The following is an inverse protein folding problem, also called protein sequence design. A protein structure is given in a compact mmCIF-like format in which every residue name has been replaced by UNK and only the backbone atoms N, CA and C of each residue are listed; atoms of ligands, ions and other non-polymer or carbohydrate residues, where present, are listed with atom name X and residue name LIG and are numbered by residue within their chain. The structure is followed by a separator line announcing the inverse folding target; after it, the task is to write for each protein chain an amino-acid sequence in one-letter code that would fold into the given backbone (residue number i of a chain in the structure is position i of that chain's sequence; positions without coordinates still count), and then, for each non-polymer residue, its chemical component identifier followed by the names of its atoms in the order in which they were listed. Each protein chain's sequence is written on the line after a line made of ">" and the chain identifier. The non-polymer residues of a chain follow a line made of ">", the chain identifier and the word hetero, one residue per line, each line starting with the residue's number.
data_IF_737043447663
#
_entry.id   IF_737043447663
#
_cell.length_a   1.000
_cell.length_b   1.000
_cell.length_c   1.000
_cell.angle_alpha   90.00
_cell.angle_beta   90.00
_cell.angle_gamma   90.00
#
_symmetry.space_group_name_H-M   'P 1'
#
loop_
_entity.id
_entity.type
_entity.pdbx_description
1 polymer ?
#
# COMPACT_ATOMS: atom_id res chain seq x y z
N UNK A 1 -9.32 -39.82 37.65
CA UNK A 1 -8.23 -38.98 36.07
C UNK A 1 -6.96 -39.32 36.84
N UNK A 2 -7.16 -40.75 35.65
CA UNK A 2 -6.33 -40.96 34.15
C UNK A 2 -4.59 -40.03 34.68
N UNK A 3 -3.71 -40.79 34.41
CA UNK A 3 -3.30 -42.29 34.00
C UNK A 3 -1.90 -41.90 33.62
N UNK A 4 -1.48 -43.00 34.46
CA UNK A 4 -0.36 -44.33 33.76
C UNK A 4 0.93 -44.07 32.83
N UNK A 5 1.77 -44.55 33.66
CA UNK A 5 2.77 -44.86 33.08
C UNK A 5 3.11 -45.92 33.98
N UNK A 6 3.25 -47.32 33.51
CA UNK A 6 4.04 -48.25 34.31
C UNK A 6 5.60 -48.28 34.15
N UNK A 7 6.51 -48.82 34.60
CA UNK A 7 7.98 -49.13 35.17
C UNK A 7 8.56 -49.23 33.60
N UNK A 8 10.01 -48.10 33.43
CA UNK A 8 10.77 -48.87 32.79
C UNK A 8 11.28 -49.15 33.54
N UNK A 9 11.96 -50.21 33.97
CA UNK A 9 12.73 -51.26 34.59
C UNK A 9 14.39 -51.10 34.03
N UNK A 10 14.88 -49.46 34.31
CA UNK A 10 16.22 -49.26 33.35
C UNK A 10 16.92 -48.93 35.26
N UNK A 11 18.48 -49.42 34.85
CA UNK A 11 19.26 -49.19 36.54
C UNK A 11 19.28 -47.71 36.66
N UNK A 12 18.51 -47.58 38.21
CA UNK A 12 18.22 -46.76 39.28
C UNK A 12 19.74 -45.97 39.84
N UNK A 13 20.02 -44.82 39.38
CA UNK A 13 21.42 -44.17 40.23
C UNK A 13 20.91 -43.47 41.33
N UNK A 14 21.73 -43.47 42.36
CA UNK A 14 22.36 -42.43 43.25
C UNK A 14 22.96 -41.76 43.03
N UNK A 15 22.85 -39.89 42.72
CA UNK A 15 24.51 -39.22 43.08
C UNK A 15 24.73 -38.50 43.96
N UNK A 16 26.18 -37.60 44.15
CA UNK A 16 26.25 -37.72 44.94
C UNK A 16 27.58 -36.29 44.76
N UNK A 17 27.60 -35.06 45.18
CA UNK A 17 27.92 -34.05 44.63
C UNK A 17 29.74 -33.94 45.53
N UNK A 18 30.86 -33.72 44.80
CA UNK A 18 31.66 -33.77 45.62
C UNK A 18 32.37 -33.57 46.56
N UNK A 19 31.31 -32.17 47.38
CA UNK A 19 31.60 -31.80 48.24
C UNK A 19 30.09 -31.91 49.56
N UNK A 20 29.54 -33.22 48.85
CA UNK A 20 28.47 -33.63 49.78
C UNK A 20 28.26 -35.10 50.14
N UNK A 21 27.91 -35.32 51.04
CA UNK A 21 27.53 -36.46 51.90
C UNK A 21 26.16 -36.89 51.37
N UNK A 22 25.65 -36.17 51.25
CA UNK A 22 23.81 -36.63 50.86
C UNK A 22 23.72 -37.56 49.71
N UNK A 23 23.29 -38.34 49.69
CA UNK A 23 22.73 -39.29 48.30
C UNK A 23 21.59 -38.17 47.95
N UNK A 24 21.37 -38.40 46.39
CA UNK A 24 20.39 -38.01 45.73
C UNK A 24 20.26 -39.02 44.47
N UNK A 25 18.49 -39.46 44.39
CA UNK A 25 17.91 -40.50 43.61
C UNK A 25 16.98 -40.76 44.65
N UNK A 26 16.26 -41.89 44.00
CA UNK A 26 16.93 -42.44 42.36
C UNK A 26 16.50 -41.56 41.54
N UNK A 27 18.02 -41.70 40.14
CA UNK A 27 17.37 -41.02 39.15
C UNK A 27 17.69 -42.26 38.06
N UNK A 28 16.18 -41.85 37.11
CA UNK A 28 16.70 -42.51 35.31
C UNK A 28 17.93 -41.95 35.09
N UNK A 29 18.45 -43.10 33.62
CA UNK A 29 19.29 -42.76 32.86
C UNK A 29 18.94 -40.91 31.86
N UNK A 30 17.61 -41.12 31.75
CA UNK A 30 17.08 -39.89 31.44
C UNK A 30 17.15 -38.90 31.87
N UNK A 31 16.94 -39.18 33.05
CA UNK A 31 16.76 -37.77 33.98
C UNK A 31 18.38 -36.92 35.01
N UNK A 32 19.31 -38.44 34.80
CA UNK A 32 20.51 -37.51 34.77
C UNK A 32 20.90 -36.83 33.67
N UNK A 33 20.59 -37.25 32.73
CA UNK A 33 21.16 -36.66 31.29
C UNK A 33 20.87 -35.05 31.36
N UNK A 34 19.41 -34.34 31.61
CA UNK A 34 18.77 -33.49 31.77
C UNK A 34 19.27 -33.27 33.29
N UNK A 35 19.94 -33.46 34.29
CA UNK A 35 20.71 -33.14 35.15
C UNK A 35 21.99 -32.33 34.88
N UNK A 36 22.99 -33.45 33.44
CA UNK A 36 24.14 -32.35 33.26
C UNK A 36 23.78 -30.65 32.35
N UNK A 37 22.49 -30.77 31.80
CA UNK A 37 22.12 -29.73 31.19
C UNK A 37 21.58 -28.57 32.18
N UNK A 38 21.68 -29.10 33.28
CA UNK A 38 21.05 -28.15 34.47
C UNK A 38 22.39 -26.69 34.67
N UNK A 39 21.83 -25.45 35.02
CA UNK A 39 22.85 -24.37 35.10
C UNK A 39 22.62 -23.92 36.67
N UNK A 40 22.05 -24.83 37.35
CA UNK A 40 21.75 -24.90 38.52
C UNK A 40 23.47 -25.42 39.27
N UNK A 41 24.52 -24.79 39.83
CA UNK A 41 25.63 -25.31 40.35
C UNK A 41 25.44 -26.20 41.22
N UNK A 42 24.37 -25.79 42.33
CA UNK A 42 24.17 -27.22 43.39
C UNK A 42 23.45 -28.25 42.83
N UNK A 43 22.82 -28.51 41.89
CA UNK A 43 22.12 -29.75 41.03
C UNK A 43 22.71 -29.85 39.98
N UNK A 44 23.73 -29.46 39.27
CA UNK A 44 24.59 -30.12 37.90
C UNK A 44 25.08 -31.22 38.46
N UNK A 45 25.26 -32.36 37.87
CA UNK A 45 25.91 -33.76 37.37
C UNK A 45 27.19 -33.17 36.70
N UNK A 46 28.25 -33.35 37.22
CA UNK A 46 29.56 -32.94 36.38
C UNK A 46 30.10 -34.68 36.48
N UNK A 47 31.39 -34.52 35.41
CA UNK A 47 32.13 -35.55 35.33
C UNK A 47 33.00 -35.65 36.76
N UNK A 48 32.72 -35.01 37.67
CA UNK A 48 33.63 -34.96 38.83
C UNK A 48 32.31 -35.59 40.03
N UNK A 49 30.87 -35.88 39.64
CA UNK A 49 30.00 -36.26 40.70
C UNK A 49 30.29 -37.70 40.92
N UNK A 50 29.95 -38.81 41.88
CA UNK A 50 30.02 -39.95 42.09
C UNK A 50 28.92 -40.31 42.07
N UNK A 51 28.49 -41.74 41.50
CA UNK A 51 27.68 -42.21 41.44
C UNK A 51 27.64 -43.85 42.37
N UNK A 52 26.61 -44.25 43.05
CA UNK A 52 26.73 -45.21 43.61
C UNK A 52 26.47 -46.81 42.83
N UNK A 53 27.64 -47.86 42.81
CA UNK A 53 27.54 -48.62 41.99
C UNK A 53 26.91 -49.64 43.17
N UNK A 54 26.05 -50.58 42.85
CA UNK A 54 25.53 -51.66 43.65
C UNK A 54 26.33 -52.84 43.41
N UNK A 55 26.61 -52.97 42.73
CA UNK A 55 28.13 -54.26 41.95
C UNK A 55 29.28 -54.08 43.27
N UNK A 56 30.00 -53.31 43.23
CA UNK A 56 31.00 -53.08 44.31
C UNK A 56 30.76 -52.05 45.46
N UNK A 57 29.87 -51.82 45.98
CA UNK A 57 28.87 -51.55 47.18
C UNK A 57 29.51 -49.90 47.12
N UNK A 58 30.25 -49.38 46.20
CA UNK A 58 31.08 -48.08 46.25
C UNK A 58 30.95 -46.95 45.01
N UNK A 59 31.16 -45.82 45.92
CA UNK A 59 30.95 -44.17 45.23
C UNK A 59 31.83 -44.27 44.41
N UNK A 60 31.72 -44.35 42.93
CA UNK A 60 32.60 -44.40 42.34
C UNK A 60 32.50 -42.97 41.35
N UNK A 61 33.27 -42.26 40.89
CA UNK A 61 33.35 -41.09 39.48
C UNK A 61 32.82 -41.54 38.42
N UNK A 62 32.29 -40.64 38.01
CA UNK A 62 31.12 -40.69 36.61
C UNK A 62 32.19 -40.83 35.69
N UNK A 63 32.96 -39.58 36.03
CA UNK A 63 33.93 -39.44 34.85
C UNK A 63 35.38 -40.70 34.72
N UNK A 64 35.33 -42.02 35.57
CA UNK A 64 35.84 -43.07 35.04
C UNK A 64 35.72 -44.13 34.83
N UNK A 65 33.88 -44.04 34.96
CA UNK A 65 33.21 -45.19 34.52
C UNK A 65 32.75 -44.75 32.91
N UNK A 66 33.47 -45.14 31.78
CA UNK A 66 32.85 -45.31 30.29
C UNK A 66 31.72 -45.34 30.20
N UNK A 67 30.70 -46.20 30.45
CA UNK A 67 29.58 -46.44 29.96
C UNK A 67 28.64 -45.17 30.48
N UNK A 68 29.21 -44.87 31.63
CA UNK A 68 28.27 -43.69 32.28
C UNK A 68 28.33 -42.42 31.27
N UNK A 69 29.97 -42.21 31.50
CA UNK A 69 30.57 -40.94 30.63
C UNK A 69 30.08 -40.63 29.51
N UNK A 70 29.99 -41.80 28.20
CA UNK A 70 29.58 -41.65 26.80
C UNK A 70 28.29 -41.47 27.17
N UNK A 71 27.08 -41.99 27.97
CA UNK A 71 26.23 -41.84 27.89
C UNK A 71 25.55 -40.59 27.92
N UNK A 72 26.26 -39.98 28.83
CA UNK A 72 25.85 -38.67 29.52
C UNK A 72 27.15 -37.24 28.76
N UNK A 73 27.76 -37.69 28.38
CA UNK A 73 28.33 -36.63 27.67
C UNK A 73 29.05 -37.59 26.17
N UNK A 74 28.16 -38.12 25.33
CA UNK A 74 28.76 -38.77 24.15
C UNK A 74 29.60 -37.70 23.08
N UNK A 75 30.75 -38.27 22.87
CA UNK A 75 31.97 -37.08 22.11
C UNK A 75 31.40 -37.05 20.72
N UNK A 76 31.34 -35.71 20.58
CA UNK A 76 30.59 -34.93 19.63
C UNK A 76 31.41 -34.78 17.72
N UNK A 77 31.23 -36.28 17.41
CA UNK A 77 32.17 -36.92 16.70
C UNK A 77 31.76 -35.56 15.16
N UNK A 78 33.15 -34.78 14.89
CA UNK A 78 32.96 -33.80 14.19
C UNK A 78 32.78 -33.73 12.96
N UNK A 79 31.14 -34.13 12.33
CA UNK A 79 30.50 -33.85 11.08
C UNK A 79 31.14 -32.52 9.94
N UNK A 80 31.90 -32.74 9.25
CA UNK A 80 32.35 -32.18 8.65
C UNK A 80 31.09 -31.38 7.60
N UNK A 81 30.74 -30.36 7.89
CA UNK A 81 30.04 -29.76 6.90
C UNK A 81 30.91 -29.71 5.65
N UNK A 82 30.70 -30.37 4.34
CA UNK A 82 31.06 -29.52 2.72
C UNK A 82 30.23 -28.16 2.98
N UNK A 83 31.15 -26.93 3.11
CA UNK A 83 30.45 -26.04 2.88
C UNK A 83 29.77 -25.69 1.05
N UNK A 84 28.82 -25.76 1.08
CA UNK A 84 28.15 -25.47 -0.35
C UNK A 84 27.52 -23.85 0.05
N UNK A 85 28.58 -22.70 -0.75
CA UNK A 85 28.66 -21.80 -0.81
C UNK A 85 26.81 -21.09 -1.01
N UNK A 86 26.39 -20.93 0.14
CA UNK A 86 24.96 -20.00 0.03
C UNK A 86 25.20 -18.68 0.20
N UNK A 87 25.04 -18.11 -0.84
CA UNK A 87 24.68 -16.38 -1.34
C UNK A 87 23.89 -16.40 -0.12
N UNK A 88 24.41 -15.66 0.83
CA UNK A 88 23.52 -14.81 1.91
C UNK A 88 22.76 -13.86 0.79
N UNK A 89 21.09 -13.67 1.31
CA UNK A 89 20.82 -12.84 0.70
C UNK A 89 21.02 -11.57 1.29
N UNK A 90 21.47 -11.07 2.96
CA UNK A 90 21.70 -10.15 2.98
C UNK A 90 23.55 -10.37 3.45
N UNK A 91 24.43 -9.95 2.33
CA UNK A 91 25.97 -9.66 2.72
C UNK A 91 25.68 -8.13 3.41
N UNK A 92 25.90 -7.86 4.51
CA UNK A 92 26.37 -6.28 4.96
C UNK A 92 27.56 -6.01 4.00
N UNK A 93 27.09 -4.99 2.73
CA UNK A 93 28.08 -4.54 2.17
C UNK A 93 29.35 -4.13 3.15
N UNK A 94 30.38 -4.63 2.98
CA UNK A 94 31.42 -3.98 3.38
C UNK A 94 32.18 -3.07 2.30
N UNK A 95 31.14 -2.42 1.65
CA UNK A 95 32.00 -1.56 1.21
C UNK A 95 31.60 0.08 2.01
N UNK A 96 32.38 0.64 2.08
CA UNK A 96 32.20 2.06 2.59
C UNK A 96 31.61 2.87 1.86
N UNK A 97 30.25 2.53 2.00
CA UNK A 97 29.29 3.89 1.76
C UNK A 97 29.57 5.30 1.73
N UNK A 98 30.06 5.95 0.63
CA UNK A 98 30.63 7.42 1.15
C UNK A 98 29.31 7.65 2.00
N UNK A 99 30.07 8.75 2.90
CA UNK A 99 29.71 9.18 4.33
C UNK A 99 28.09 9.80 3.69
N UNK A 100 27.16 9.79 4.08
CA UNK A 100 25.63 9.95 3.33
C UNK A 100 25.66 11.50 3.56
N UNK A 101 25.81 12.15 2.53
CA UNK A 101 25.63 13.87 2.06
C UNK A 101 24.45 14.28 2.88
N UNK A 102 24.81 15.41 3.52
CA UNK A 102 23.47 16.24 4.06
C UNK A 102 22.39 16.09 2.72
N UNK A 103 22.48 16.30 1.87
CA UNK A 103 21.68 16.08 0.92
C UNK A 103 20.81 14.60 0.64
N UNK A 104 21.65 13.84 0.62
CA UNK A 104 21.46 12.80 0.50
C UNK A 104 20.70 12.21 1.75
N UNK A 105 21.00 12.64 3.44
CA UNK A 105 19.92 12.54 4.17
C UNK A 105 18.31 13.42 4.09
N UNK A 106 18.65 14.57 3.72
CA UNK A 106 17.73 15.20 3.31
C UNK A 106 16.58 15.12 2.31
N UNK A 107 17.26 13.81 0.89
CA UNK A 107 16.31 13.51 -0.14
C UNK A 107 15.90 11.88 0.74
N UNK A 108 16.60 11.41 2.17
CA UNK A 108 16.30 10.62 2.09
C UNK A 108 14.65 10.63 3.16
N UNK A 109 14.78 12.30 4.01
CA UNK A 109 13.70 12.30 4.71
C UNK A 109 12.32 12.95 4.02
N UNK A 110 12.83 13.41 2.19
CA UNK A 110 11.90 13.76 1.68
C UNK A 110 11.37 12.60 0.71
N UNK A 111 11.99 11.21 1.00
CA UNK A 111 11.56 10.25 0.35
C UNK A 111 11.81 10.28 -1.08
N UNK A 112 12.92 10.72 -1.51
CA UNK A 112 13.73 10.99 -2.88
C UNK A 112 15.01 10.68 -2.78
N UNK A 113 15.72 9.57 -2.40
CA UNK A 113 16.75 8.81 -2.14
C UNK A 113 16.99 8.42 -3.92
N UNK A 114 17.96 7.52 -4.50
CA UNK A 114 18.13 7.09 -5.72
C UNK A 114 17.11 5.76 -6.35
N UNK A 115 16.62 5.44 -4.94
CA UNK A 115 15.65 4.00 -5.30
C UNK A 115 14.21 4.56 -4.76
N UNK A 116 14.25 5.75 -4.70
CA UNK A 116 12.40 6.33 -4.83
C UNK A 116 12.46 7.51 -5.68
N UNK A 117 13.49 7.80 -6.29
CA UNK A 117 13.84 8.78 -7.68
C UNK A 117 13.11 8.66 -8.83
N UNK A 118 11.45 8.86 -9.17
CA UNK A 118 10.77 8.33 -10.17
C UNK A 118 9.73 7.34 -9.19
N UNK A 119 9.26 7.18 -8.34
CA UNK A 119 7.96 7.19 -7.60
C UNK A 119 7.59 8.31 -6.68
N UNK A 120 7.55 9.54 -7.93
CA UNK A 120 6.93 10.44 -7.63
C UNK A 120 5.91 9.98 -6.29
N UNK A 121 5.49 10.83 -5.56
CA UNK A 121 4.02 10.55 -4.55
C UNK A 121 2.90 10.68 -5.66
N UNK A 122 2.54 9.07 -5.57
CA UNK A 122 1.31 9.25 -6.14
C UNK A 122 0.24 10.38 -5.61
N UNK A 123 0.27 11.10 -4.34
CA UNK A 123 -0.81 11.58 -4.17
C UNK A 123 -0.16 13.31 -4.91
N UNK A 124 1.31 13.37 -5.09
CA UNK A 124 1.12 14.83 -5.58
C UNK A 124 0.87 14.87 -7.16
N UNK A 125 1.14 13.32 -7.61
CA UNK A 125 0.02 13.18 -9.39
C UNK A 125 -0.76 13.52 -9.25
N UNK A 126 -1.70 12.84 -8.43
CA UNK A 126 -3.09 13.00 -8.65
C UNK A 126 -4.00 14.41 -7.92
N UNK A 127 -3.10 14.93 -7.13
CA UNK A 127 -3.46 16.37 -6.69
C UNK A 127 -3.11 17.35 -8.13
N UNK A 128 -2.31 17.01 -9.09
CA UNK A 128 -1.66 18.11 -10.42
C UNK A 128 -2.69 17.62 -11.41
N UNK A 129 -3.59 16.12 -11.31
CA UNK A 129 -4.09 16.05 -12.07
C UNK A 129 -5.64 16.58 -11.61
N UNK A 130 -6.04 16.70 -10.64
CA UNK A 130 -7.47 16.90 -9.65
C UNK A 130 -7.30 18.55 -10.27
N UNK A 131 -6.23 19.26 -9.77
CA UNK A 131 -5.67 21.16 -10.58
C UNK A 131 -6.35 20.98 -11.86
N UNK A 132 -5.84 20.35 -12.53
CA UNK A 132 -5.47 20.44 -14.68
C UNK A 132 -7.13 20.03 -14.80
N UNK A 133 -7.92 18.88 -14.27
CA UNK A 133 -8.92 18.76 -14.11
C UNK A 133 -10.42 19.94 -13.74
N UNK A 134 -9.78 20.35 -12.58
CA UNK A 134 -11.01 21.16 -12.63
C UNK A 134 -10.67 22.45 -13.61
N UNK A 135 -9.50 22.88 -13.70
CA UNK A 135 -9.28 23.86 -15.14
C UNK A 135 -10.01 23.70 -16.22
N UNK A 136 -9.93 22.74 -16.99
CA UNK A 136 -10.12 21.67 -18.05
C UNK A 136 -12.21 21.94 -17.76
N UNK A 137 -12.50 21.37 -16.69
CA UNK A 137 -13.76 21.19 -16.68
C UNK A 137 -14.31 22.83 -16.69
N UNK A 138 -13.85 23.99 -15.85
CA UNK A 138 -13.70 25.11 -16.49
C UNK A 138 -13.90 25.62 -17.32
N UNK A 139 -13.02 25.64 -18.02
CA UNK A 139 -12.70 25.92 -19.16
C UNK A 139 -14.26 25.42 -20.33
N UNK A 140 -14.05 24.04 -20.04
CA UNK A 140 -15.42 23.83 -20.69
C UNK A 140 -16.62 24.41 -20.72
N UNK A 141 -16.91 24.07 -19.69
CA UNK A 141 -18.27 25.00 -19.23
C UNK A 141 -18.35 26.42 -19.27
N UNK A 142 -17.37 27.04 -19.57
CA UNK A 142 -17.14 28.39 -19.92
C UNK A 142 -17.72 28.96 -21.68
N UNK A 143 -17.13 27.54 -22.15
CA UNK A 143 -17.17 27.21 -23.80
C UNK A 143 -18.74 27.33 -23.96
N UNK A 144 -19.37 26.12 -23.13
CA UNK A 144 -20.53 25.65 -23.46
C UNK A 144 -21.44 27.11 -23.04
N UNK A 145 -21.27 27.85 -22.39
CA UNK A 145 -21.79 29.07 -21.58
C UNK A 145 -21.56 29.49 -22.95
N UNK A 146 -20.91 30.07 -23.68
CA UNK A 146 -20.20 30.92 -25.15
C UNK A 146 -21.25 30.53 -26.05
N UNK A 147 -21.03 29.26 -26.01
CA UNK A 147 -21.58 28.42 -27.37
C UNK A 147 -23.08 28.56 -27.12
N UNK A 148 -24.21 28.37 -26.05
CA UNK A 148 -25.32 28.80 -25.73
C UNK A 148 -25.93 30.35 -25.46
N UNK A 149 -25.29 31.29 -25.15
CA UNK A 149 -25.41 32.66 -25.01
C UNK A 149 -25.14 33.69 -26.41
N UNK A 150 -23.92 32.95 -26.69
CA UNK A 150 -23.70 34.20 -28.28
C UNK A 150 -25.21 33.74 -28.90
N UNK A 151 -25.79 32.83 -29.61
CA UNK A 151 -26.68 33.20 -30.80
C UNK A 151 -28.32 34.37 -30.43
N UNK A 152 -27.96 34.76 -28.95
CA UNK A 152 -29.11 35.78 -28.52
C UNK A 152 -28.23 36.61 -27.78
N UNK A 153 -27.16 36.87 -27.90
CA UNK A 153 -26.11 38.11 -27.50
C UNK A 153 -26.82 39.53 -27.44
N UNK A 154 -27.42 39.91 -28.59
CA UNK A 154 -28.22 41.12 -28.62
C UNK A 154 -29.52 40.98 -27.57
N UNK A 155 -30.44 40.26 -27.37
CA UNK A 155 -31.26 39.79 -26.49
C UNK A 155 -30.45 40.26 -24.60
N UNK A 156 -29.64 39.32 -24.66
CA UNK A 156 -28.98 40.02 -23.18
C UNK A 156 -28.92 41.06 -22.98
N UNK A 157 -28.08 41.61 -23.77
CA UNK A 157 -27.36 43.07 -24.14
C UNK A 157 -28.90 43.98 -23.98
N UNK A 158 -29.53 43.44 -25.04
CA UNK A 158 -30.99 44.91 -24.60
C UNK A 158 -31.72 44.50 -23.61
N UNK A 159 -31.58 43.50 -22.58
CA UNK A 159 -32.39 43.34 -21.64
C UNK A 159 -33.62 43.06 -21.58
N UNK A 160 -34.18 42.16 -23.33
CA UNK A 160 -35.81 41.79 -23.37
C UNK A 160 -36.08 40.46 -22.83
N UNK A 161 -36.31 40.62 -21.65
CA UNK A 161 -36.75 39.90 -21.00
C UNK A 161 -38.16 39.09 -21.45
N UNK A 162 -38.69 39.11 -22.19
CA UNK A 162 -40.22 38.78 -22.59
C UNK A 162 -39.51 37.85 -23.84
N UNK A 163 -38.71 38.54 -25.02
CA UNK A 163 -38.24 37.90 -26.26
C UNK A 163 -36.97 36.27 -25.12
N UNK A 164 -36.42 36.94 -24.23
CA UNK A 164 -35.07 36.07 -23.36
C UNK A 164 -35.99 34.41 -22.71
N UNK A 165 -37.21 34.44 -22.64
CA UNK A 165 -38.65 33.72 -21.91
C UNK A 165 -38.30 32.71 -23.45
N UNK A 166 -38.56 32.67 -24.46
CA UNK A 166 -38.54 32.27 -25.24
C UNK A 166 -37.02 31.29 -25.72
N UNK A 167 -36.30 31.35 -25.11
CA UNK A 167 -34.77 31.02 -25.71
C UNK A 167 -34.29 30.75 -24.56
N UNK A 168 -34.39 28.95 -24.17
CA UNK A 168 -34.41 28.21 -22.84
C UNK A 168 -32.91 27.74 -22.49
N UNK A 169 -32.19 28.13 -23.91
CA UNK A 169 -30.48 27.82 -23.95
C UNK A 169 -29.89 28.77 -23.43
N UNK A 170 -29.84 29.90 -23.45
CA UNK A 170 -29.24 30.98 -22.33
C UNK A 170 -29.60 30.70 -21.20
N UNK A 171 -30.71 30.18 -20.58
CA UNK A 171 -30.37 30.23 -19.02
C UNK A 171 -29.60 28.57 -18.64
N UNK A 172 -29.65 27.72 -19.72
CA UNK A 172 -28.60 26.96 -19.52
C UNK A 172 -27.27 27.38 -19.88
N UNK A 173 -26.73 27.83 -20.78
CA UNK A 173 -25.67 28.99 -20.97
C UNK A 173 -25.52 29.69 -19.81
N UNK A 174 -26.20 30.61 -19.33
CA UNK A 174 -25.71 31.08 -17.76
C UNK A 174 -25.42 30.22 -16.87
N UNK A 175 -26.32 29.56 -16.41
CA UNK A 175 -25.69 28.02 -15.44
C UNK A 175 -24.43 27.94 -16.19
N UNK A 176 -24.25 27.35 -16.59
CA UNK A 176 -22.55 26.54 -17.13
C UNK A 176 -21.69 27.97 -17.15
N UNK A 177 -22.18 29.11 -17.24
CA UNK A 177 -21.21 30.34 -17.07
C UNK A 177 -20.46 30.43 -15.26
N UNK A 178 -21.86 30.26 -14.43
CA UNK A 178 -21.61 30.10 -13.14
C UNK A 178 -20.82 28.93 -12.94
N UNK A 179 -20.77 27.66 -13.10
CA UNK A 179 -20.66 26.66 -13.28
C UNK A 179 -18.86 26.88 -13.25
N UNK A 180 -18.58 27.57 -14.38
CA UNK A 180 -17.56 27.45 -14.86
C UNK A 180 -16.50 28.31 -13.68
N UNK A 181 -17.26 29.76 -13.89
CA UNK A 181 -16.33 30.58 -12.51
C UNK A 181 -16.30 29.74 -11.42
N UNK A 182 -17.34 28.86 -10.28
CA UNK A 182 -17.09 28.42 -9.48
C UNK A 182 -15.96 27.43 -9.33
N UNK A 183 -15.77 27.03 -10.56
CA UNK A 183 -14.21 25.79 -10.76
C UNK A 183 -13.59 26.28 -10.90
N UNK A 184 -12.98 27.39 -11.32
CA UNK A 184 -12.29 28.63 -11.48
C UNK A 184 -11.74 28.98 -10.08
N UNK A 185 -12.73 28.95 -9.26
CA UNK A 185 -12.21 29.85 -8.15
C UNK A 185 -12.06 28.18 -6.98
N UNK A 186 -11.99 26.95 -7.49
CA UNK A 186 -11.65 26.02 -6.72
C UNK A 186 -12.20 25.14 -6.17
N UNK A 187 -13.92 25.51 -6.51
CA UNK A 187 -15.49 25.06 -5.75
C UNK A 187 -15.56 23.56 -6.06
N UNK A 188 -14.39 22.45 -5.63
CA UNK A 188 -15.01 20.83 -5.89
C UNK A 188 -16.37 20.68 -5.72
N UNK A 189 -17.10 21.41 -4.58
CA UNK A 189 -18.20 20.56 -3.93
C UNK A 189 -18.90 20.50 -4.68
N UNK A 190 -19.03 21.36 -5.87
CA UNK A 190 -20.26 21.48 -7.13
C UNK A 190 -19.74 20.28 -8.27
N UNK A 191 -18.97 19.74 -8.26
CA UNK A 191 -18.82 18.18 -9.01
C UNK A 191 -19.95 17.40 -9.11
N UNK A 192 -20.66 17.08 -8.23
CA UNK A 192 -21.67 16.15 -8.18
C UNK A 192 -23.03 17.32 -9.65
N UNK A 193 -23.00 18.28 -9.19
CA UNK A 193 -24.00 19.31 -10.25
C UNK A 193 -23.05 19.51 -11.60
N UNK A 194 -21.80 19.48 -11.45
CA UNK A 194 -21.03 19.33 -13.25
C UNK A 194 -21.24 18.24 -13.84
N UNK A 195 -21.15 16.87 -13.09
CA UNK A 195 -21.57 15.57 -13.75
C UNK A 195 -23.17 15.58 -13.93
N UNK A 196 -23.59 15.67 -13.32
CA UNK A 196 -25.67 15.79 -13.60
C UNK A 196 -25.50 16.33 -14.88
N UNK A 197 -24.97 17.70 -14.92
CA UNK A 197 -25.18 18.98 -16.24
C UNK A 197 -24.43 18.18 -17.43
N UNK A 198 -23.20 17.52 -17.42
CA UNK A 198 -22.47 17.17 -18.56
C UNK A 198 -23.76 15.78 -19.05
N UNK A 199 -24.34 14.91 -17.88
CA UNK A 199 -25.21 13.62 -18.51
C UNK A 199 -26.70 14.02 -19.07
N UNK A 200 -27.06 15.51 -18.42
CA UNK A 200 -27.88 16.25 -18.73
C UNK A 200 -27.72 16.73 -20.88
N UNK A 201 -26.44 16.99 -20.78
CA UNK A 201 -25.69 17.52 -22.00
C UNK A 201 -25.84 16.81 -23.23
N UNK A 202 -25.37 15.48 -22.85
CA UNK A 202 -25.16 14.01 -23.59
C UNK A 202 -26.93 13.67 -23.68
N UNK A 203 -27.69 13.17 -22.77
CA UNK A 203 -29.18 12.97 -23.24
C UNK A 203 -30.27 14.11 -23.72
N UNK A 204 -30.66 15.31 -23.08
CA UNK A 204 -31.43 15.67 -23.33
C UNK A 204 -31.06 16.83 -24.58
N UNK A 205 -29.63 18.24 -24.50
CA UNK A 205 -28.99 18.56 -25.56
C UNK A 205 -29.14 17.63 -26.47
N UNK A 206 -28.39 16.52 -26.86
CA UNK A 206 -27.96 15.25 -27.40
C UNK A 206 -29.35 15.01 -28.38
N UNK A 207 -30.42 14.36 -27.43
CA UNK A 207 -31.58 14.33 -28.51
C UNK A 207 -32.26 15.44 -29.16
N UNK A 208 -32.34 16.56 -28.48
CA UNK A 208 -32.94 17.72 -29.10
C UNK A 208 -32.63 17.85 -30.86
N UNK A 209 -30.79 17.94 -30.66
CA UNK A 209 -30.01 18.11 -31.98
C UNK A 209 -30.46 17.28 -33.01
N UNK A 210 -30.49 16.10 -32.07
CA UNK A 210 -31.16 14.86 -33.25
C UNK A 210 -32.44 14.69 -33.48
N UNK A 211 -33.33 14.80 -33.02
CA UNK A 211 -34.74 15.17 -33.12
C UNK A 211 -34.62 16.50 -34.25
N UNK A 212 -33.92 17.27 -34.83
CA UNK A 212 -34.27 18.53 -35.10
C UNK A 212 -33.24 18.23 -36.40
N UNK A 213 -32.54 16.85 -36.62
CA UNK A 213 -31.86 16.51 -37.55
C UNK A 213 -30.84 17.00 -37.41
N UNK A 214 -30.27 18.00 -36.70
CA UNK A 214 -28.88 18.29 -36.67
C UNK A 214 -27.42 17.92 -36.23
N UNK A 215 -26.98 16.86 -36.97
CA UNK A 215 -25.69 15.83 -36.89
C UNK A 215 -25.15 16.26 -35.63
N UNK A 216 -24.32 17.22 -36.72
CA UNK A 216 -23.42 18.41 -35.96
C UNK A 216 -23.18 18.62 -35.00
N UNK A 217 -23.84 19.73 -34.24
CA UNK A 217 -24.16 20.17 -32.80
C UNK A 217 -24.43 18.94 -32.32
N UNK A 218 -25.38 17.43 -32.13
CA UNK A 218 -25.68 16.57 -31.66
C UNK A 218 -23.94 16.20 -30.93
N UNK A 219 -22.95 15.66 -31.88
CA UNK A 219 -21.66 15.11 -31.60
C UNK A 219 -20.88 16.23 -31.38
N UNK A 220 -21.06 17.33 -31.03
CA UNK A 220 -20.36 18.65 -30.83
C UNK A 220 -20.77 18.24 -28.88
N UNK A 221 -22.25 18.40 -28.56
CA UNK A 221 -22.21 18.58 -27.44
C UNK A 221 -22.69 17.14 -27.18
N UNK A 222 -22.25 16.02 -27.68
CA UNK A 222 -22.03 14.57 -27.11
C UNK A 222 -20.57 14.19 -26.63
N UNK A 223 -19.06 15.31 -27.66
CA UNK A 223 -17.86 15.04 -27.14
C UNK A 223 -17.65 16.11 -25.82
N UNK A 224 -18.57 16.99 -25.78
CA UNK A 224 -18.47 17.98 -25.06
C UNK A 224 -18.61 17.61 -23.45
N UNK A 225 -19.90 17.03 -23.19
CA UNK A 225 -20.10 16.32 -22.01
C UNK A 225 -19.81 15.27 -21.32
N UNK A 226 -19.12 14.24 -22.30
CA UNK A 226 -18.23 13.31 -22.06
C UNK A 226 -17.02 13.68 -21.64
N UNK A 227 -16.10 14.81 -22.15
CA UNK A 227 -15.50 15.50 -21.81
C UNK A 227 -15.61 15.79 -20.98
N UNK A 228 -16.52 16.95 -20.03
CA UNK A 228 -16.78 17.49 -18.96
C UNK A 228 -17.21 16.26 -17.72
N UNK A 229 -17.89 15.50 -17.79
CA UNK A 229 -18.01 14.45 -17.08
C UNK A 229 -16.51 13.68 -16.69
N UNK A 230 -15.81 12.98 -17.47
CA UNK A 230 -14.72 12.51 -17.54
C UNK A 230 -13.70 13.44 -16.95
N UNK A 231 -13.13 14.81 -17.08
CA UNK A 231 -12.35 15.59 -16.07
C UNK A 231 -12.57 15.57 -14.31
N UNK A 232 -13.63 15.35 -14.30
CA UNK A 232 -14.09 15.27 -13.11
C UNK A 232 -13.80 14.07 -12.56
N UNK A 233 -13.49 13.05 -12.87
CA UNK A 233 -13.41 11.83 -12.40
C UNK A 233 -11.82 11.51 -12.73
N UNK A 234 -11.02 11.29 -13.67
CA UNK A 234 -9.82 10.60 -13.82
C UNK A 234 -8.64 11.71 -13.08
N UNK A 235 -8.40 11.03 -12.19
CA UNK A 235 -7.16 11.47 -11.45
C UNK A 235 -5.66 11.44 -11.96
N UNK A 236 -5.42 10.81 -13.17
CA UNK A 236 -4.35 10.37 -13.81
C UNK A 236 -4.19 11.57 -14.86
N UNK A 237 -3.13 12.02 -15.02
CA UNK A 237 -2.33 12.94 -16.18
C UNK A 237 -2.77 12.85 -17.43
N UNK A 238 -3.03 11.44 -18.12
CA UNK A 238 -3.17 10.69 -19.32
C UNK A 238 -4.58 10.71 -19.99
N UNK A 239 -5.80 9.66 -19.24
CA UNK A 239 -6.66 10.04 -19.44
C UNK A 239 -7.74 11.19 -19.54
N UNK A 240 -6.93 12.14 -18.36
CA UNK A 240 -7.66 13.33 -18.22
C UNK A 240 -7.45 14.34 -19.40
N UNK A 241 -5.83 14.18 -20.03
CA UNK A 241 -5.61 14.91 -21.00
C UNK A 241 -6.34 14.39 -22.18
N UNK A 242 -7.12 13.82 -22.58
CA UNK A 242 -7.58 12.90 -23.55
C UNK A 242 -8.93 13.40 -23.22
N UNK A 243 -9.56 13.25 -22.06
CA UNK A 243 -11.11 14.15 -21.39
C UNK A 243 -11.30 15.40 -21.89
N UNK A 244 -9.89 15.86 -21.34
CA UNK A 244 -9.75 17.87 -21.77
C UNK A 244 -9.75 18.00 -23.06
N UNK A 245 -9.01 17.50 -24.03
CA UNK A 245 -8.73 17.57 -25.49
C UNK A 245 -10.62 17.41 -26.28
N UNK A 246 -11.32 16.28 -25.56
CA UNK A 246 -12.54 16.26 -26.44
C UNK A 246 -13.47 16.92 -25.68
N UNK A 247 -13.54 17.34 -24.51
CA UNK A 247 -14.35 18.15 -23.76
C UNK A 247 -14.04 19.37 -24.25
N UNK A 248 -12.96 20.06 -24.41
CA UNK A 248 -12.97 21.34 -25.53
C UNK A 248 -13.14 21.02 -26.42
N UNK A 249 -12.81 20.42 -27.51
CA UNK A 249 -12.94 20.25 -28.90
C UNK A 249 -14.49 20.24 -29.18
N UNK A 250 -15.03 19.22 -28.02
CA UNK A 250 -16.28 19.25 -28.90
C UNK A 250 -17.45 20.75 -28.19
N UNK A 251 -16.96 21.17 -27.46
CA UNK A 251 -17.50 22.55 -26.94
C UNK A 251 -16.70 23.87 -27.85
N UNK A 252 -16.28 23.73 -28.21
CA UNK A 252 -15.17 24.62 -29.28
C UNK A 252 -16.16 24.65 -30.48
N UNK A 253 -16.16 23.54 -30.87
CA UNK A 253 -16.87 23.02 -32.11
C UNK A 253 -18.30 23.84 -32.17
N UNK A 254 -19.05 23.02 -30.97
CA UNK A 254 -20.34 23.98 -30.81
C UNK A 254 -20.37 24.83 -30.87
N UNK A 255 -18.96 26.11 -30.20
CA UNK A 255 -19.37 27.14 -30.44
C UNK A 255 -19.28 27.53 -31.23
N UNK A 256 -18.59 27.33 -32.73
CA UNK A 256 -17.98 27.86 -33.86
C UNK A 256 -19.52 27.22 -34.34
N UNK A 257 -20.38 26.20 -34.48
CA UNK A 257 -21.41 26.13 -35.24
C UNK A 257 -22.52 27.40 -34.95
N UNK A 258 -22.64 28.01 -33.48
CA UNK A 258 -24.09 28.83 -32.88
C UNK A 258 -23.24 30.01 -33.75
N UNK A 259 -22.12 29.86 -34.59
CA UNK A 259 -21.87 31.30 -35.49
C UNK A 259 -21.80 31.16 -37.17
N UNK A 260 -22.65 30.00 -37.34
CA UNK A 260 -22.82 30.03 -38.22
C UNK A 260 -24.12 29.82 -38.89
#
# INVERSE_FOLDING_TARGET
>A
MSGGSPESSGTEYYIRGLNDTEARGPFSMEQLRSLTESSDPAKNVTPETYFYDATSEQWLQIGTHEHLKSALWPEKKKMGFKQKEFKAVNEEKTDSAPAITVQEFLAAAEGRTDETKGKKDKSEQMMKAAQWGTRSAAVISLLSAVALILPSIDLVLAMDMAKLADKPFVYLGFVDAVIGLLLLLGVITIYPFVRFRAVFGLGFLGFLFMTQGQVTPMIAVAAGSTGLYFCTIFLSLIPLAVAALVGLGGMAMLATLSYS
#
